data_IF_701711377359
#
_entry.id   IF_701711377359
#
_cell.length_a   1.000
_cell.length_b   1.000
_cell.length_c   1.000
_cell.angle_alpha   90.00
_cell.angle_beta   90.00
_cell.angle_gamma   90.00
#
_symmetry.space_group_name_H-M   'P 1'
#
loop_
_entity.id
_entity.type
_entity.pdbx_description
1 polymer ?
#
# COMPACT_ATOMS: atom_id res chain seq x y z
N UNK A 1 4.91 -2.14 -9.37
CA UNK A 1 4.41 -3.35 -10.36
C UNK A 1 3.85 -2.78 -11.61
N UNK A 2 3.81 -3.96 -12.53
CA UNK A 2 3.05 -3.22 -14.03
C UNK A 2 1.27 -3.29 -13.66
N UNK A 3 0.75 -1.78 -14.00
CA UNK A 3 -0.40 -1.52 -13.98
C UNK A 3 -1.23 -1.66 -15.15
N UNK A 4 -0.80 -2.26 -15.99
CA UNK A 4 -1.88 -2.50 -17.16
C UNK A 4 -2.92 -3.77 -16.44
N UNK A 5 -3.76 -3.57 -16.62
CA UNK A 5 -4.93 -4.47 -16.30
C UNK A 5 -4.87 -6.18 -16.97
N UNK A 6 -5.66 -7.18 -16.25
CA UNK A 6 -5.20 -8.26 -16.69
C UNK A 6 -6.41 -8.51 -17.64
N UNK A 7 -7.84 -7.97 -18.07
CA UNK A 7 -8.52 -7.85 -19.25
C UNK A 7 -7.53 -7.68 -20.51
N UNK A 8 -6.65 -6.75 -20.62
CA UNK A 8 -5.77 -6.67 -21.69
C UNK A 8 -4.40 -7.43 -22.01
N UNK A 9 -3.68 -8.29 -21.23
CA UNK A 9 -2.94 -9.31 -21.68
C UNK A 9 -3.57 -10.74 -21.10
N UNK A 10 -4.03 -11.07 -20.14
CA UNK A 10 -4.43 -12.68 -19.58
C UNK A 10 -5.57 -12.61 -20.70
N UNK A 11 -6.87 -11.84 -20.59
CA UNK A 11 -7.88 -12.05 -21.07
C UNK A 11 -8.10 -11.70 -22.88
N UNK A 12 -7.20 -10.77 -23.23
CA UNK A 12 -7.71 -9.71 -24.48
C UNK A 12 -8.77 -9.00 -24.76
N UNK A 13 -9.52 -9.26 -23.80
CA UNK A 13 -10.73 -8.64 -23.83
C UNK A 13 -10.98 -7.31 -23.85
N UNK A 14 -10.49 -5.97 -23.56
CA UNK A 14 -10.36 -4.84 -24.25
C UNK A 14 -9.44 -4.40 -24.75
N UNK A 15 -9.34 -3.22 -25.74
CA UNK A 15 -8.55 -2.77 -26.16
C UNK A 15 -6.78 -2.73 -25.65
N UNK A 16 -5.90 -2.46 -25.83
CA UNK A 16 -4.84 -2.24 -25.47
C UNK A 16 -4.49 -0.65 -25.71
N UNK A 17 -4.23 -0.06 -24.51
CA UNK A 17 -3.75 0.95 -23.88
C UNK A 17 -2.68 1.83 -24.89
N UNK A 18 -2.09 2.83 -25.34
CA UNK A 18 -1.07 3.06 -25.83
C UNK A 18 0.54 2.87 -25.24
N UNK A 19 0.33 2.56 -23.69
CA UNK A 19 0.99 2.52 -23.24
C UNK A 19 1.15 0.80 -22.32
N UNK A 20 0.59 -0.06 -23.65
CA UNK A 20 -0.10 -1.66 -23.28
C UNK A 20 1.15 -2.13 -22.39
N UNK A 21 1.74 -2.63 -21.40
CA UNK A 21 2.20 -3.49 -21.26
C UNK A 21 4.06 -2.38 -20.25
N UNK A 22 4.05 -1.21 -20.37
CA UNK A 22 4.76 -0.05 -20.36
C UNK A 22 4.48 0.88 -19.11
N UNK A 23 4.08 0.83 -18.42
CA UNK A 23 3.11 1.38 -17.39
C UNK A 23 3.55 0.77 -16.00
N UNK A 24 3.89 1.11 -14.73
CA UNK A 24 4.32 0.50 -13.52
C UNK A 24 3.50 2.09 -12.34
N UNK A 25 2.90 1.14 -11.26
CA UNK A 25 2.28 2.15 -9.99
C UNK A 25 3.48 2.93 -9.55
N UNK A 26 4.82 2.45 -9.96
CA UNK A 26 5.40 3.88 -8.98
C UNK A 26 7.41 3.62 -10.00
N UNK A 27 7.13 5.07 -10.83
CA UNK A 27 8.03 4.96 -11.30
C UNK A 27 9.70 5.62 -11.01
N UNK A 28 10.80 5.51 -11.20
CA UNK A 28 11.95 6.02 -10.66
C UNK A 28 11.84 7.17 -11.34
N UNK A 29 11.90 8.43 -9.75
CA UNK A 29 11.98 9.74 -10.37
C UNK A 29 13.85 9.65 -10.47
N UNK A 30 13.84 10.98 -11.56
CA UNK A 30 15.46 11.53 -11.85
C UNK A 30 15.60 12.95 -11.72
N UNK A 31 16.61 13.64 -11.72
CA UNK A 31 16.52 14.82 -11.90
C UNK A 31 17.39 15.25 -13.37
N UNK A 32 16.89 16.12 -13.76
CA UNK A 32 17.78 16.30 -15.53
C UNK A 32 19.00 17.01 -15.07
N UNK A 33 20.07 16.78 -16.36
CA UNK A 33 21.05 17.81 -16.24
C UNK A 33 21.92 17.33 -15.10
N UNK A 34 21.70 16.37 -14.29
CA UNK A 34 22.43 15.43 -13.24
C UNK A 34 23.10 14.25 -13.27
N UNK A 35 24.05 14.00 -13.51
CA UNK A 35 25.03 12.32 -13.36
C UNK A 35 24.24 11.63 -12.30
N UNK A 36 23.26 10.64 -13.14
CA UNK A 36 23.09 9.83 -11.64
C UNK A 36 23.55 8.21 -12.14
N UNK A 37 23.52 7.63 -10.95
CA UNK A 37 24.44 6.08 -10.55
C UNK A 37 23.18 5.37 -10.11
N UNK A 38 22.52 4.40 -11.38
CA UNK A 38 22.10 3.22 -10.66
C UNK A 38 22.90 2.01 -10.00
N UNK A 39 22.13 1.17 -9.01
CA UNK A 39 22.82 0.32 -8.52
C UNK A 39 21.70 -0.67 -8.53
N UNK A 40 22.14 -1.66 -9.17
CA UNK A 40 21.31 -2.84 -10.02
C UNK A 40 21.81 -4.36 -9.41
N UNK A 41 20.87 -4.66 -9.13
CA UNK A 41 21.00 -6.44 -8.48
C UNK A 41 19.67 -7.21 -8.47
N UNK A 42 19.04 -7.92 -8.11
CA UNK A 42 18.10 -9.09 -8.33
C UNK A 42 17.99 -10.03 -6.87
N UNK A 43 16.83 -10.27 -6.38
CA UNK A 43 16.98 -11.08 -5.41
C UNK A 43 16.63 -12.42 -5.64
N UNK A 44 15.89 -13.03 -7.26
CA UNK A 44 15.56 -14.40 -7.32
C UNK A 44 16.49 -15.01 -8.65
N UNK A 45 16.36 -14.79 -9.95
CA UNK A 45 16.82 -14.82 -10.67
C UNK A 45 17.80 -13.43 -11.52
N UNK A 46 18.39 -14.20 -12.51
CA UNK A 46 18.97 -13.05 -13.52
C UNK A 46 18.27 -12.26 -14.27
N UNK A 47 17.99 -10.98 -14.05
CA UNK A 47 17.41 -9.56 -15.08
C UNK A 47 18.10 -8.90 -15.62
N UNK A 48 17.41 -8.37 -16.74
CA UNK A 48 18.46 -6.90 -17.12
C UNK A 48 17.92 -5.76 -17.60
N UNK A 49 18.30 -4.74 -16.62
CA UNK A 49 17.25 -3.30 -16.82
C UNK A 49 17.91 -2.77 -17.97
N UNK A 50 17.30 -2.14 -18.78
CA UNK A 50 17.53 -1.91 -20.36
C UNK A 50 16.49 -0.63 -20.26
N UNK A 51 17.15 0.05 -20.82
CA UNK A 51 16.68 1.31 -21.09
C UNK A 51 17.53 2.39 -22.28
N UNK A 52 16.39 2.47 -23.71
CA UNK A 52 17.40 2.19 -24.85
C UNK A 52 17.59 3.90 -24.97
N UNK A 53 16.71 4.88 -24.44
CA UNK A 53 17.00 5.85 -24.40
C UNK A 53 17.84 6.24 -23.63
N UNK A 54 18.63 5.96 -22.28
CA UNK A 54 19.23 6.49 -21.69
C UNK A 54 21.08 5.87 -22.30
N UNK A 55 20.79 4.66 -23.75
CA UNK A 55 22.23 3.38 -23.63
C UNK A 55 22.41 2.80 -22.76
N UNK A 56 21.21 2.42 -21.54
CA UNK A 56 21.84 1.22 -20.48
C UNK A 56 21.47 -0.09 -20.73
N UNK A 57 22.49 -0.85 -20.91
CA UNK A 57 21.78 -2.13 -20.50
C UNK A 57 22.80 -3.12 -19.78
N UNK A 58 22.21 -3.39 -18.59
CA UNK A 58 23.02 -3.68 -17.38
C UNK A 58 22.12 -4.91 -16.72
N UNK A 59 23.15 -6.09 -16.40
CA UNK A 59 22.31 -7.39 -15.77
C UNK A 59 22.16 -7.15 -14.54
N UNK A 60 20.99 -7.68 -14.15
CA UNK A 60 20.50 -7.47 -12.59
C UNK A 60 20.93 -8.87 -12.43
N UNK A 61 21.78 -9.81 -10.95
CA UNK A 61 22.63 -10.51 -10.87
C UNK A 61 22.10 -10.90 -9.85
N UNK A 62 21.95 -11.91 -8.89
CA UNK A 62 21.63 -12.18 -7.71
C UNK A 62 22.86 -12.13 -6.96
N UNK A 63 23.01 -11.64 -5.51
CA UNK A 63 24.43 -11.19 -4.73
C UNK A 63 25.28 -10.69 -5.63
N UNK A 64 25.12 -10.00 -6.50
CA UNK A 64 25.94 -8.90 -7.12
C UNK A 64 25.36 -7.65 -7.37
N UNK A 65 26.31 -6.57 -7.08
CA UNK A 65 25.31 -5.23 -7.31
C UNK A 65 26.50 -4.35 -8.44
N UNK A 66 25.50 -3.99 -9.24
CA UNK A 66 26.13 -3.82 -11.13
C UNK A 66 25.79 -2.12 -10.51
N UNK A 67 26.73 -1.48 -11.49
CA UNK A 67 26.34 0.21 -11.86
C UNK A 67 26.26 0.87 -13.27
N UNK A 68 25.24 0.97 -13.11
CA UNK A 68 24.96 2.19 -14.62
C UNK A 68 25.23 3.32 -14.25
N UNK A 69 25.24 4.24 -15.27
CA UNK A 69 25.40 6.00 -15.26
C UNK A 69 24.95 5.96 -16.48
N UNK A 70 24.17 7.53 -16.15
CA UNK A 70 23.68 8.32 -17.33
C UNK A 70 23.59 9.71 -16.49
N UNK A 71 23.14 10.25 -18.06
CA UNK A 71 22.39 12.18 -17.69
C UNK A 71 21.97 12.13 -18.72
N UNK A 72 20.45 12.43 -18.24
CA UNK A 72 19.15 12.52 -19.00
C UNK A 72 19.47 14.05 -19.02
N UNK A 73 19.46 15.19 -20.50
CA UNK A 73 18.88 16.39 -20.44
C UNK A 73 17.51 16.89 -20.63
N UNK A 74 16.70 16.23 -21.24
CA UNK A 74 15.00 16.61 -21.74
C UNK A 74 14.13 15.85 -20.22
N UNK A 75 13.75 16.89 -19.65
CA UNK A 75 12.55 16.18 -19.05
C UNK A 75 11.76 15.01 -19.80
N UNK A 76 11.11 14.23 -19.25
CA UNK A 76 10.12 13.08 -19.93
C UNK A 76 9.79 11.78 -19.16
N UNK A 77 8.72 11.04 -19.87
CA UNK A 77 8.78 10.09 -19.19
C UNK A 77 9.21 8.74 -20.31
N UNK A 78 10.52 8.15 -19.65
CA UNK A 78 11.34 6.99 -20.32
C UNK A 78 10.92 5.67 -20.00
N UNK A 79 10.54 4.81 -21.06
CA UNK A 79 10.37 3.39 -20.99
C UNK A 79 11.38 2.24 -21.07
N UNK A 80 11.41 1.56 -20.67
CA UNK A 80 12.51 0.07 -20.45
C UNK A 80 11.83 -0.99 -20.62
N UNK A 81 12.64 -2.01 -20.65
CA UNK A 81 12.20 -3.75 -19.61
C UNK A 81 13.29 -4.12 -19.56
N UNK A 82 12.38 -5.37 -18.64
CA UNK A 82 13.85 -6.53 -18.45
C UNK A 82 13.72 -7.34 -20.04
N UNK A 83 15.36 -6.89 -19.97
CA UNK A 83 15.77 -7.78 -21.72
C UNK A 83 16.60 -9.07 -21.04
N UNK A 84 16.59 -9.75 -20.32
CA UNK A 84 17.31 -10.95 -19.94
C UNK A 84 16.09 -12.04 -19.35
N UNK A 85 16.10 -13.30 -20.50
CA UNK A 85 14.66 -14.31 -19.74
C UNK A 85 15.01 -14.39 -18.43
N UNK A 86 13.91 -14.48 -17.96
CA UNK A 86 13.85 -14.50 -16.32
C UNK A 86 12.65 -15.53 -15.52
N UNK A 87 11.73 -15.88 -16.91
CA UNK A 87 10.67 -16.82 -15.99
C UNK A 87 9.18 -16.54 -17.19
N UNK A 88 7.99 -16.67 -16.41
CA UNK A 88 7.08 -16.73 -17.03
C UNK A 88 6.69 -15.57 -17.16
N UNK A 89 7.30 -14.87 -16.53
CA UNK A 89 6.21 -13.44 -16.53
C UNK A 89 7.48 -12.20 -16.79
N UNK A 90 8.40 -12.94 -18.13
CA UNK A 90 9.38 -11.72 -18.40
C UNK A 90 9.40 -10.49 -19.14
N UNK A 91 7.86 -11.02 -19.76
CA UNK A 91 7.50 -9.67 -20.39
C UNK A 91 6.69 -8.74 -19.84
N UNK A 92 6.33 -9.12 -18.65
CA UNK A 92 5.05 -8.17 -17.62
C UNK A 92 6.29 -7.57 -16.52
N UNK A 93 7.42 -6.81 -17.05
CA UNK A 93 8.20 -6.45 -16.26
C UNK A 93 8.68 -5.24 -16.74
N UNK A 94 8.16 -3.94 -17.10
CA UNK A 94 8.26 -3.19 -17.59
C UNK A 94 9.09 -2.05 -16.49
N UNK A 95 9.92 -0.95 -16.83
CA UNK A 95 10.73 0.35 -16.20
C UNK A 95 10.33 1.62 -16.93
N UNK A 96 9.98 1.92 -15.67
CA UNK A 96 9.07 3.93 -15.95
C UNK A 96 10.50 4.62 -15.28
N UNK A 97 10.87 5.20 -15.90
CA UNK A 97 11.46 6.68 -15.06
C UNK A 97 10.98 8.02 -15.41
N UNK A 98 11.25 8.65 -14.72
CA UNK A 98 10.56 10.08 -14.76
C UNK A 98 11.49 10.77 -14.57
N UNK A 99 12.13 11.63 -15.47
CA UNK A 99 13.43 12.54 -15.62
C UNK A 99 12.41 13.57 -15.55
N UNK A 100 13.06 14.59 -14.51
CA UNK A 100 12.05 15.98 -13.87
C UNK A 100 13.01 17.15 -13.75
N UNK A 101 12.48 18.51 -13.81
CA UNK A 101 13.83 19.71 -13.77
C UNK A 101 13.72 19.06 -11.64
N UNK A 102 15.44 19.76 -11.49
CA UNK A 102 15.36 20.01 -9.98
C UNK A 102 14.94 20.37 -9.20
N UNK A 103 13.95 21.42 -9.34
CA UNK A 103 12.84 22.04 -8.51
C UNK A 103 12.18 21.03 -8.42
N UNK A 104 11.61 20.23 -9.28
CA UNK A 104 10.41 19.07 -9.09
C UNK A 104 10.97 17.75 -8.77
N UNK A 105 12.32 17.86 -8.59
CA UNK A 105 12.75 16.27 -7.73
C UNK A 105 12.85 16.69 -6.46
N UNK A 106 13.38 17.80 -5.90
CA UNK A 106 13.28 18.48 -4.95
C UNK A 106 12.09 18.20 -3.75
N UNK A 107 11.12 18.64 -4.71
CA UNK A 107 9.33 18.52 -4.22
C UNK A 107 8.83 17.18 -4.09
N UNK A 108 9.42 16.28 -5.20
CA UNK A 108 9.35 14.69 -5.16
C UNK A 108 10.00 13.94 -3.78
N UNK A 109 11.17 14.29 -3.54
CA UNK A 109 11.78 13.86 -2.52
C UNK A 109 11.63 14.59 -1.13
N UNK A 110 10.69 16.08 -1.10
CA UNK A 110 10.49 16.16 0.18
C UNK A 110 9.15 15.87 0.68
N UNK A 111 8.33 15.38 -0.32
CA UNK A 111 6.87 14.35 -0.39
C UNK A 111 7.41 13.18 0.04
N UNK A 112 8.10 12.32 -0.46
CA UNK A 112 9.26 10.92 0.27
C UNK A 112 9.30 10.66 1.26
N UNK A 113 10.24 11.87 1.58
CA UNK A 113 10.87 12.24 3.39
C UNK A 113 9.51 12.73 4.22
N UNK A 114 8.70 13.07 3.57
CA UNK A 114 7.59 13.77 4.56
C UNK A 114 6.57 11.87 4.99
N UNK A 115 6.14 11.56 3.65
CA UNK A 115 5.36 9.68 4.09
C UNK A 115 6.42 9.35 4.56
N UNK A 116 7.73 8.85 4.81
CA UNK A 116 8.50 7.94 5.66
C UNK A 116 8.42 8.84 6.78
N UNK A 117 8.09 10.07 7.71
CA UNK A 117 8.26 10.68 8.98
C UNK A 117 7.49 10.60 9.77
N UNK A 118 6.12 10.26 8.36
CA UNK A 118 4.77 9.68 9.16
C UNK A 118 5.13 8.35 9.38
N UNK A 119 4.87 7.30 8.34
CA UNK A 119 5.42 6.41 8.21
C UNK A 119 6.02 5.80 9.85
N UNK A 120 7.12 6.32 10.29
CA UNK A 120 8.18 6.20 11.10
C UNK A 120 7.00 6.23 12.27
N UNK A 121 6.73 8.26 12.61
CA UNK A 121 5.92 8.29 13.46
C UNK A 121 4.61 6.77 13.84
N UNK A 122 3.81 6.84 12.82
CA UNK A 122 3.21 5.89 12.99
C UNK A 122 3.54 3.82 13.46
N UNK A 123 4.78 3.86 13.38
CA UNK A 123 5.06 2.29 13.67
C UNK A 123 6.28 2.37 14.61
N UNK A 124 6.92 3.65 15.11
CA UNK A 124 7.79 3.41 16.02
C UNK A 124 7.33 4.12 17.91
N UNK A 125 6.15 5.27 17.50
CA UNK A 125 5.46 5.15 18.52
C UNK A 125 4.85 4.70 19.59
N UNK A 126 4.94 4.39 20.67
CA UNK A 126 4.20 3.43 21.33
C UNK A 126 2.62 3.95 21.97
N UNK A 127 1.99 3.02 21.32
CA UNK A 127 0.53 4.10 21.59
C UNK A 127 0.09 3.48 22.59
N UNK A 128 -1.14 3.95 23.16
CA UNK A 128 -1.57 3.28 24.78
C UNK A 128 -2.87 3.30 24.23
N UNK A 129 -4.32 2.10 24.94
CA UNK A 129 -5.98 2.27 24.89
C UNK A 129 -6.54 3.67 25.32
N UNK A 130 -5.60 4.28 25.98
CA UNK A 130 -6.49 5.61 26.05
C UNK A 130 -6.45 6.67 25.17
N UNK A 131 -5.39 6.73 24.42
CA UNK A 131 -5.33 7.65 23.47
C UNK A 131 -5.90 7.43 22.05
N UNK A 132 -6.33 5.91 22.11
CA UNK A 132 -6.87 5.15 20.82
C UNK A 132 -8.53 4.93 21.03
N UNK A 133 -8.72 5.14 22.46
CA UNK A 133 -10.04 5.22 22.67
C UNK A 133 -11.11 6.13 22.49
N UNK A 134 -10.47 7.06 22.77
CA UNK A 134 -11.43 8.64 22.59
C UNK A 134 -11.40 8.77 21.35
N UNK A 135 -10.52 8.81 20.40
CA UNK A 135 -10.83 8.69 18.99
C UNK A 135 -11.81 7.71 18.33
N UNK A 136 -11.34 6.87 18.90
CA UNK A 136 -12.14 5.46 18.33
C UNK A 136 -14.04 5.38 18.89
N UNK A 137 -13.90 6.12 20.16
CA UNK A 137 -15.24 6.42 19.98
C UNK A 137 -16.03 7.53 19.32
N UNK A 138 -15.23 8.47 19.20
CA UNK A 138 -16.33 9.73 18.33
C UNK A 138 -16.43 8.67 16.77
N UNK A 139 -15.09 7.90 16.13
CA UNK A 139 -15.38 7.20 14.95
C UNK A 139 -16.50 6.51 14.85
N UNK A 140 -16.53 5.76 15.93
CA UNK A 140 -17.56 4.63 15.96
C UNK A 140 -18.92 5.51 15.84
N UNK A 141 -19.08 6.29 16.83
CA UNK A 141 -20.68 7.02 16.80
C UNK A 141 -21.38 7.53 15.70
N UNK A 142 -20.23 8.16 14.87
CA UNK A 142 -20.07 8.89 13.59
C UNK A 142 -20.09 7.96 11.79
N UNK A 143 -19.40 6.98 12.39
CA UNK A 143 -19.55 6.23 11.19
C UNK A 143 -20.27 4.65 10.80
N UNK A 144 -20.11 4.22 12.18
CA UNK A 144 -20.92 2.77 12.76
C UNK A 144 -22.03 2.99 13.41
N UNK A 145 -22.06 3.55 14.47
CA UNK A 145 -23.14 3.19 15.38
C UNK A 145 -24.56 3.29 14.40
N UNK A 146 -24.49 3.62 13.47
CA UNK A 146 -26.00 4.02 12.74
C UNK A 146 -26.48 2.69 12.10
N UNK A 147 -25.49 1.53 11.59
CA UNK A 147 -25.67 0.41 11.08
C UNK A 147 -25.62 -0.56 12.87
N UNK A 148 -24.29 -0.49 13.16
CA UNK A 148 -24.11 -1.43 14.05
C UNK A 148 -24.63 -1.26 16.06
N UNK A 149 -25.41 0.04 15.82
CA UNK A 149 -26.03 0.76 17.22
C UNK A 149 -24.64 1.25 18.36
N UNK A 150 -25.40 2.19 18.93
CA UNK A 150 -24.27 2.73 19.95
C UNK A 150 -23.66 1.45 21.27
N UNK A 151 -24.75 0.60 21.44
CA UNK A 151 -24.28 -0.23 22.47
C UNK A 151 -23.36 -1.36 21.18
N UNK A 152 -23.23 -1.53 20.57
CA UNK A 152 -22.51 -2.66 19.42
C UNK A 152 -23.37 -3.78 19.13
N UNK A 153 -24.58 -3.97 19.52
CA UNK A 153 -25.40 -4.81 19.35
C UNK A 153 -26.02 -4.81 17.93
N UNK A 154 -25.78 -4.24 17.07
CA UNK A 154 -25.75 -4.35 15.94
C UNK A 154 -27.28 -4.48 15.37
N UNK A 155 -28.24 -4.93 14.59
CA UNK A 155 -29.48 -5.16 14.29
C UNK A 155 -29.86 -7.15 13.48
N UNK A 156 -30.82 -7.87 14.44
CA UNK A 156 -30.83 -8.98 14.15
C UNK A 156 -31.24 -9.01 12.75
N UNK A 157 -30.57 -10.20 11.96
CA UNK A 157 -30.84 -10.10 10.60
C UNK A 157 -30.46 -9.27 9.56
N UNK A 158 -30.26 -8.06 10.14
CA UNK A 158 -29.26 -6.96 8.70
C UNK A 158 -27.91 -6.85 9.35
N UNK A 159 -27.50 -6.27 10.34
CA UNK A 159 -26.47 -5.79 11.09
C UNK A 159 -25.63 -6.33 11.82
N UNK A 160 -24.82 -7.20 12.06
CA UNK A 160 -24.19 -7.96 12.95
C UNK A 160 -23.73 -7.33 14.38
N UNK A 161 -23.87 -8.09 15.15
CA UNK A 161 -23.62 -7.45 16.91
C UNK A 161 -21.99 -7.86 16.76
N UNK A 162 -21.06 -6.14 16.82
CA UNK A 162 -20.11 -6.14 17.45
C UNK A 162 -19.42 -6.72 19.02
N UNK A 163 -20.75 -6.70 20.08
CA UNK A 163 -20.27 -6.60 21.29
C UNK A 163 -20.71 -8.34 21.49
N UNK A 164 -19.80 -9.04 21.87
CA UNK A 164 -19.59 -10.48 22.11
C UNK A 164 -19.71 -11.01 20.64
N UNK A 165 -18.33 -10.33 19.48
CA UNK A 165 -18.65 -10.92 18.66
C UNK A 165 -16.95 -11.42 19.05
N UNK A 166 -16.99 -13.01 17.92
CA UNK A 166 -15.71 -13.69 18.41
C UNK A 166 -14.16 -12.70 17.45
N UNK A 167 -15.05 -12.64 16.25
CA UNK A 167 -14.14 -12.03 15.24
C UNK A 167 -13.77 -10.55 16.39
N UNK A 168 -14.64 -9.78 16.61
CA UNK A 168 -13.95 -8.73 17.18
C UNK A 168 -12.90 -8.65 17.90
N UNK A 169 -13.61 -9.73 19.21
CA UNK A 169 -12.72 -10.13 20.57
C UNK A 169 -11.53 -10.88 19.99
N UNK A 170 -11.37 -11.89 18.64
CA UNK A 170 -10.30 -12.58 19.00
C UNK A 170 -9.46 -12.95 17.61
N UNK A 171 -10.36 -11.76 16.82
CA UNK A 171 -9.62 -12.00 15.51
C UNK A 171 -8.87 -10.92 15.10
N UNK A 172 -8.08 -10.16 15.55
CA UNK A 172 -7.50 -8.49 14.90
C UNK A 172 -7.10 -8.25 13.43
N UNK A 173 -6.58 -9.62 12.91
CA UNK A 173 -6.16 -9.65 11.71
C UNK A 173 -7.22 -9.37 10.50
N UNK A 174 -8.56 -10.19 11.18
CA UNK A 174 -9.59 -10.40 10.14
C UNK A 174 -10.42 -9.09 10.52
N UNK A 175 -10.18 -8.74 11.44
CA UNK A 175 -11.02 -7.34 12.29
C UNK A 175 -10.05 -6.29 11.10
N UNK A 176 -9.05 -6.16 11.26
CA UNK A 176 -8.38 -5.33 10.22
C UNK A 176 -8.59 -5.56 8.69
N UNK A 177 -8.85 -6.46 8.22
CA UNK A 177 -9.07 -6.73 6.86
C UNK A 177 -10.50 -6.60 6.63
N UNK A 178 -11.67 -6.61 7.41
CA UNK A 178 -13.03 -6.27 7.25
C UNK A 178 -13.12 -4.33 7.16
N UNK A 179 -12.25 -3.75 7.58
CA UNK A 179 -12.28 -2.42 7.72
C UNK A 179 -11.60 -2.07 6.31
N UNK A 180 -10.38 -2.60 6.08
CA UNK A 180 -9.95 -2.29 4.71
C UNK A 180 -10.60 -2.90 3.44
N UNK A 181 -11.30 -4.00 3.49
CA UNK A 181 -11.42 -4.16 1.84
C UNK A 181 -13.15 -4.16 2.05
N UNK A 182 -13.73 -4.37 3.33
CA UNK A 182 -15.62 -4.52 3.42
C UNK A 182 -15.23 -5.70 3.32
N UNK A 183 -16.57 -6.19 3.19
CA UNK A 183 -17.37 -7.49 2.93
C UNK A 183 -18.09 -7.85 1.56
N UNK A 184 -17.75 -8.28 0.71
CA UNK A 184 -18.30 -8.45 -0.79
C UNK A 184 -19.71 -8.88 -0.43
N UNK A 185 -20.60 -8.26 -1.59
CA UNK A 185 -21.68 -8.47 -1.29
C UNK A 185 -22.80 -7.90 0.18
N UNK A 186 -21.94 -7.04 1.19
CA UNK A 186 -22.65 -6.69 2.25
C UNK A 186 -22.86 -5.49 1.65
N UNK A 187 -23.47 -4.59 3.39
CA UNK A 187 -23.63 -3.01 3.32
C UNK A 187 -22.11 -2.68 4.30
N UNK A 188 -21.40 -4.01 4.85
CA UNK A 188 -20.20 -3.18 5.19
C UNK A 188 -19.29 -2.92 4.31
N UNK A 189 -18.32 -1.49 3.86
CA UNK A 189 -17.76 -1.40 2.96
C UNK A 189 -16.54 -1.12 3.13
N UNK A 190 -15.46 -0.95 2.31
CA UNK A 190 -13.97 -0.39 2.61
C UNK A 190 -14.07 1.14 3.44
N UNK A 191 -13.18 1.24 4.59
CA UNK A 191 -12.96 2.36 4.74
C UNK A 191 -11.43 2.83 4.77
N UNK A 192 -10.81 2.12 4.12
CA UNK A 192 -9.62 1.92 3.60
C UNK A 192 -8.94 3.54 3.36
N UNK A 193 -10.20 4.70 2.62
CA UNK A 193 -9.70 5.43 1.48
C UNK A 193 -10.38 7.00 2.55
N UNK A 194 -11.59 6.12 3.60
CA UNK A 194 -11.66 7.35 4.50
C UNK A 194 -11.93 7.41 5.94
N UNK A 195 -10.61 6.61 6.14
CA UNK A 195 -9.77 6.46 7.93
C UNK A 195 -8.59 6.71 7.58
N UNK A 196 -7.49 7.27 8.87
CA UNK A 196 -6.23 7.23 8.31
C UNK A 196 -5.77 5.84 9.28
N UNK A 197 -4.40 5.56 9.41
CA UNK A 197 -4.47 4.66 9.95
C UNK A 197 -4.46 4.63 11.79
N UNK A 198 -4.23 5.84 12.30
CA UNK A 198 -4.43 6.29 13.27
C UNK A 198 -6.23 6.03 13.78
N UNK A 199 -6.79 6.39 13.15
CA UNK A 199 -8.39 6.29 13.02
C UNK A 199 -8.59 4.72 12.97
N UNK A 200 -8.02 4.15 12.13
CA UNK A 200 -9.27 3.09 11.98
C UNK A 200 -7.98 2.23 13.02
N UNK A 201 -7.08 2.27 13.37
CA UNK A 201 -6.49 1.27 14.81
C UNK A 201 -7.45 1.66 15.97
N UNK A 202 -7.71 3.12 15.93
CA UNK A 202 -8.51 3.74 17.36
C UNK A 202 -9.95 3.16 17.22
N UNK A 203 -10.83 2.80 15.41
CA UNK A 203 -12.15 2.48 16.26
C UNK A 203 -12.23 0.83 16.00
N UNK A 204 -10.82 0.15 15.79
CA UNK A 204 -10.89 -0.99 16.15
C UNK A 204 -10.99 -1.27 17.86
N UNK A 205 -9.30 -0.53 17.95
CA UNK A 205 -9.52 -0.96 19.66
C UNK A 205 -10.66 -0.22 20.10
N UNK A 206 -11.74 0.61 20.22
CA UNK A 206 -12.52 0.82 20.88
C UNK A 206 -13.68 -0.47 20.66
N UNK A 207 -13.91 -0.63 19.70
CA UNK A 207 -14.96 -1.90 19.44
C UNK A 207 -14.62 -3.40 20.20
N UNK A 208 -13.10 -3.46 20.16
CA UNK A 208 -12.38 -4.36 21.06
C UNK A 208 -12.56 -4.80 22.40
N UNK A 209 -12.48 -3.18 22.95
CA UNK A 209 -12.83 -3.06 24.35
C UNK A 209 -13.82 -2.35 24.91
N UNK A 210 -14.90 -2.24 24.20
CA UNK A 210 -16.28 -1.54 24.35
C UNK A 210 -17.05 -2.73 24.68
N UNK A 211 -18.29 -2.47 25.41
CA UNK A 211 -19.86 -3.22 25.30
C UNK A 211 -18.96 -4.50 26.34
N UNK A 212 -18.06 -4.85 27.31
CA UNK A 212 -17.26 -6.13 28.06
C UNK A 212 -16.68 -6.81 26.94
N UNK A 213 -16.79 -6.02 25.75
CA UNK A 213 -15.01 -7.47 25.18
C UNK A 213 -14.11 -7.46 25.87
N UNK A 214 -13.56 -6.58 26.05
CA UNK A 214 -12.34 -6.79 27.22
C UNK A 214 -12.28 -7.86 28.12
N UNK A 215 -13.18 -7.81 28.96
CA UNK A 215 -13.07 -8.88 29.22
C UNK A 215 -13.21 -10.52 29.25
N UNK A 216 -13.73 -10.73 27.93
CA UNK A 216 -14.42 -12.20 27.50
C UNK A 216 -13.36 -11.97 25.55
N UNK A 217 -12.05 -11.20 25.78
CA UNK A 217 -11.69 -11.56 24.30
C UNK A 217 -10.29 -11.53 24.65
N UNK A 218 -9.17 -11.44 24.06
CA UNK A 218 -7.69 -11.46 24.16
C UNK A 218 -7.00 -10.10 24.16
N UNK A 219 -8.21 -9.22 25.09
CA UNK A 219 -7.83 -8.12 25.39
C UNK A 219 -6.44 -7.41 24.49
N UNK A 220 -6.18 -7.62 23.39
CA UNK A 220 -5.38 -6.94 22.45
C UNK A 220 -5.85 -5.83 21.68
N UNK A 221 -4.87 -4.71 21.67
CA UNK A 221 -5.46 -3.47 20.87
C UNK A 221 -4.75 -3.65 19.53
N UNK A 222 -5.35 -3.07 18.75
CA UNK A 222 -5.00 -2.44 17.16
C UNK A 222 -3.94 -1.27 17.73
N UNK A 223 -3.02 -1.19 17.16
CA UNK A 223 -2.09 0.28 16.58
C UNK A 223 -1.87 0.47 15.53
N UNK A 224 -1.63 1.83 15.38
CA UNK A 224 -1.50 2.03 13.76
C UNK A 224 0.02 1.74 12.63
N UNK A 225 0.64 0.78 13.40
CA UNK A 225 1.47 0.03 12.81
C UNK A 225 1.08 -1.25 12.35
N UNK A 226 0.01 -1.82 12.86
CA UNK A 226 -0.50 -3.17 12.78
C UNK A 226 -1.34 -2.74 11.20
N UNK A 227 -1.66 -1.42 10.82
CA UNK A 227 -2.57 -1.33 9.66
C UNK A 227 -1.32 -0.72 8.53
N UNK A 228 -0.42 -0.35 8.75
CA UNK A 228 0.06 -0.12 8.14
C UNK A 228 0.87 -1.04 7.70
N UNK A 229 1.17 -2.41 8.24
CA UNK A 229 1.64 -3.69 7.89
C UNK A 229 0.78 -4.42 7.41
N UNK A 230 -0.48 -4.13 7.69
CA UNK A 230 -1.35 -4.89 6.94
C UNK A 230 -1.48 -4.28 4.98
N UNK A 231 -1.63 -2.80 4.91
CA UNK A 231 -1.18 -2.03 3.81
C UNK A 231 -0.01 -2.92 2.71
N UNK A 232 1.30 -2.86 3.58
CA UNK A 232 2.33 -3.75 3.18
C UNK A 232 2.43 -4.89 2.47
N UNK A 233 1.54 -5.78 2.98
CA UNK A 233 1.61 -6.92 2.96
C UNK A 233 0.47 -7.72 1.59
N UNK A 234 -0.54 -6.58 1.48
CA UNK A 234 -1.49 -6.50 0.46
C UNK A 234 -1.45 -5.92 -0.77
N UNK A 235 -0.16 -5.41 -0.89
CA UNK A 235 -0.02 -4.81 -1.89
C UNK A 235 0.79 -6.14 -2.59
#
# INVERSE_FOLDING_TARGET
NLTTPPDQYEFNRVEKTENYLLEVDEPVVIPVDTPVRFLITSNDVIHSWYMSDFAVKQDAIPGFINVAKTKVNVPGIYRGNCTELCGERHAYMPIVVKAVTQEEYEEWLQTKRDLAEQIAYLTEKEWTPEELLTTGEEIYETRCAACHQTNGAGIAGFYPALAGSDVVMNDKAKQIEILMEGIRGSQMQSFAEQLNEVEMASVITFTRLAWGNERSGDGEIVIPKDIVEYKETSL
#
